data_IF_329390089288
#
_entry.id   IF_329390089288
#
_cell.length_a   1.000
_cell.length_b   1.000
_cell.length_c   1.000
_cell.angle_alpha   90.00
_cell.angle_beta   90.00
_cell.angle_gamma   90.00
#
_symmetry.space_group_name_H-M   'P 1'
#
loop_
_entity.id
_entity.type
_entity.pdbx_description
1 polymer ?
#
# COMPACT_ATOMS: atom_id res chain seq x y z
N UNK A 1 0.80 20.79 -65.87
CA UNK A 1 1.72 19.60 -66.33
C UNK A 1 2.32 19.24 -65.27
N UNK A 2 2.48 18.08 -64.59
CA UNK A 2 3.30 17.30 -64.40
C UNK A 2 2.86 15.72 -63.69
N UNK A 3 2.98 14.76 -64.22
CA UNK A 3 2.88 13.61 -64.18
C UNK A 3 2.93 12.69 -62.59
N UNK A 4 2.38 11.92 -62.61
CA UNK A 4 2.54 10.29 -62.29
C UNK A 4 2.04 9.55 -61.88
N UNK A 5 1.68 8.64 -62.15
CA UNK A 5 2.16 7.08 -62.44
C UNK A 5 1.23 6.28 -61.01
N UNK A 6 0.66 5.90 -61.74
CA UNK A 6 -0.08 4.94 -61.21
C UNK A 6 0.78 3.30 -60.33
N UNK A 7 0.77 2.66 -59.25
CA UNK A 7 1.37 1.56 -59.66
C UNK A 7 -0.07 0.41 -59.44
N UNK A 8 -0.25 -0.17 -59.87
CA UNK A 8 -1.24 -1.68 -59.90
C UNK A 8 -0.44 -2.64 -59.42
N UNK A 9 -0.88 -3.57 -59.00
CA UNK A 9 -0.50 -4.98 -58.42
C UNK A 9 -0.44 -4.93 -57.08
N UNK A 10 -1.05 -6.30 -56.57
CA UNK A 10 -1.20 -6.74 -55.51
C UNK A 10 -0.02 -7.24 -54.56
N UNK A 11 -0.06 -8.18 -53.48
CA UNK A 11 -0.36 -9.40 -53.28
C UNK A 11 -1.73 -9.93 -52.17
N UNK A 12 -2.71 -10.88 -52.16
CA UNK A 12 -3.47 -11.31 -51.56
C UNK A 12 -2.26 -12.11 -50.37
N UNK A 13 -3.22 -13.06 -49.30
CA UNK A 13 -2.32 -13.32 -48.40
C UNK A 13 -1.76 -12.49 -46.84
N UNK A 14 -2.24 -12.92 -45.97
CA UNK A 14 -1.96 -14.10 -45.10
C UNK A 14 -3.56 -14.10 -44.39
N UNK A 15 -4.15 -15.24 -44.33
CA UNK A 15 -5.49 -15.49 -43.38
C UNK A 15 -4.57 -16.07 -42.24
N UNK A 16 -4.54 -15.46 -40.68
CA UNK A 16 -4.34 -15.97 -39.52
C UNK A 16 -5.42 -16.21 -39.23
N UNK A 17 -5.41 -17.01 -38.94
CA UNK A 17 -6.65 -18.27 -38.13
C UNK A 17 -6.28 -17.56 -37.00
N UNK A 18 -7.43 -17.43 -36.25
CA UNK A 18 -7.71 -17.14 -34.76
C UNK A 18 -8.21 -18.17 -34.11
N UNK A 19 -7.21 -19.22 -33.05
CA UNK A 19 -8.07 -20.26 -32.51
C UNK A 19 -8.41 -20.15 -31.34
N UNK A 20 -9.95 -20.13 -31.17
CA UNK A 20 -11.00 -20.37 -29.90
C UNK A 20 -10.25 -20.35 -29.12
N UNK A 21 -11.16 -19.62 -27.82
CA UNK A 21 -11.06 -18.98 -26.92
C UNK A 21 -11.69 -20.40 -26.52
N UNK A 22 -11.12 -21.11 -25.50
CA UNK A 22 -11.40 -22.09 -24.41
C UNK A 22 -11.14 -21.90 -23.26
N UNK A 23 -12.55 -21.30 -22.47
CA UNK A 23 -13.37 -21.58 -21.00
C UNK A 23 -14.22 -22.66 -21.50
N UNK A 24 -14.96 -23.46 -20.09
CA UNK A 24 -14.50 -23.10 -18.75
C UNK A 24 -14.33 -24.51 -17.61
N UNK A 25 -14.62 -24.77 -16.95
CA UNK A 25 -14.88 -25.88 -15.80
C UNK A 25 -13.49 -26.32 -15.17
N UNK A 26 -13.50 -26.94 -13.73
CA UNK A 26 -14.52 -26.72 -12.51
C UNK A 26 -14.21 -26.91 -11.33
N UNK A 27 -14.79 -26.11 -11.00
CA UNK A 27 -15.05 -26.28 -8.93
C UNK A 27 -14.72 -28.04 -8.64
N UNK A 28 -13.92 -27.73 -7.53
CA UNK A 28 -13.77 -28.65 -6.74
C UNK A 28 -13.40 -28.23 -5.09
N UNK A 29 -14.18 -27.66 -4.42
CA UNK A 29 -14.63 -27.91 -2.90
C UNK A 29 -15.42 -29.60 -2.62
N UNK A 30 -15.87 -30.23 -1.34
CA UNK A 30 -15.35 -29.97 -0.46
C UNK A 30 -14.62 -31.08 0.49
N UNK A 31 -14.54 -31.65 1.55
CA UNK A 31 -14.02 -32.46 2.47
C UNK A 31 -14.02 -31.95 3.95
N UNK A 32 -14.71 -32.02 4.95
CA UNK A 32 -14.79 -31.77 6.12
C UNK A 32 -13.99 -33.29 6.82
N UNK A 33 -13.10 -32.42 7.81
CA UNK A 33 -12.32 -33.28 9.12
C UNK A 33 -13.13 -33.08 10.40
N UNK A 34 -13.86 -33.58 11.14
CA UNK A 34 -14.05 -33.85 12.85
C UNK A 34 -13.57 -35.19 13.08
N UNK A 35 -13.06 -35.52 13.98
CA UNK A 35 -13.86 -35.81 15.55
C UNK A 35 -13.01 -35.00 16.76
N UNK A 36 -14.57 -34.38 17.56
CA UNK A 36 -14.77 -35.05 18.89
C UNK A 36 -14.40 -35.22 20.31
N UNK A 37 -14.45 -34.94 20.89
CA UNK A 37 -14.85 -34.98 22.57
C UNK A 37 -14.08 -34.42 23.11
N UNK A 38 -13.80 -34.13 24.80
CA UNK A 38 -13.01 -33.84 25.77
C UNK A 38 -13.34 -33.44 26.87
N UNK A 39 -14.23 -33.42 27.60
CA UNK A 39 -14.28 -33.27 29.05
C UNK A 39 -13.93 -32.31 29.92
N UNK A 40 -14.09 -30.99 30.30
CA UNK A 40 -14.22 -30.19 31.54
C UNK A 40 -12.61 -31.23 32.65
N UNK A 41 -12.75 -30.01 33.16
CA UNK A 41 -12.62 -30.05 34.78
C UNK A 41 -12.77 -28.35 35.28
N UNK A 42 -14.00 -27.93 36.07
CA UNK A 42 -13.49 -27.45 37.38
C UNK A 42 -13.54 -25.87 37.63
N UNK A 43 -14.58 -25.18 38.35
CA UNK A 43 -14.78 -24.25 38.53
C UNK A 43 -14.22 -24.49 40.00
N UNK A 44 -13.07 -23.77 40.73
CA UNK A 44 -13.62 -23.18 42.09
C UNK A 44 -13.92 -22.27 42.59
N UNK A 45 -15.02 -22.23 43.53
CA UNK A 45 -15.79 -21.51 44.76
C UNK A 45 -14.93 -20.99 45.65
N UNK A 46 -14.44 -20.21 46.12
CA UNK A 46 -14.04 -19.94 47.09
C UNK A 46 -14.55 -18.43 47.53
N UNK A 47 -15.70 -18.27 48.76
CA UNK A 47 -16.38 -17.49 49.49
C UNK A 47 -15.39 -16.90 50.46
N UNK A 48 -15.85 -16.12 50.80
CA UNK A 48 -15.97 -15.24 52.13
C UNK A 48 -14.67 -14.27 52.66
N UNK A 49 -14.83 -13.05 53.60
CA UNK A 49 -15.87 -12.24 53.71
C UNK A 49 -14.85 -11.16 54.71
N UNK A 50 -15.34 -10.01 55.03
CA UNK A 50 -15.45 -9.00 55.96
C UNK A 50 -13.95 -7.91 56.26
N UNK A 51 -14.05 -6.82 55.52
CA UNK A 51 -14.76 -5.72 56.21
C UNK A 51 -13.42 -4.93 57.45
N UNK A 52 -13.26 -3.43 57.00
CA UNK A 52 -13.37 -2.54 57.70
C UNK A 52 -12.99 -1.55 56.89
N UNK A 53 -13.87 -0.30 57.31
CA UNK A 53 -14.16 1.24 57.09
C UNK A 53 -12.29 1.92 57.58
N UNK A 54 -11.48 2.53 56.92
CA UNK A 54 -11.32 4.16 57.63
C UNK A 54 -10.81 4.91 56.14
N UNK A 55 -10.89 6.63 56.72
CA UNK A 55 -10.74 7.26 55.15
C UNK A 55 -9.73 8.15 55.19
N UNK A 56 -8.80 8.26 53.94
CA UNK A 56 -8.06 9.34 54.29
C UNK A 56 -7.54 10.51 52.74
N UNK A 57 -7.90 11.78 52.48
CA UNK A 57 -7.98 12.46 51.30
C UNK A 57 -6.22 12.42 51.01
N UNK A 58 -5.83 12.36 49.56
CA UNK A 58 -5.18 13.22 49.53
C UNK A 58 -4.90 13.03 47.62
N UNK A 59 -5.28 14.05 46.93
CA UNK A 59 -4.74 14.72 45.88
C UNK A 59 -3.52 13.95 44.85
N UNK A 60 -4.02 13.70 43.62
CA UNK A 60 -3.56 13.98 42.08
C UNK A 60 -1.88 13.66 42.41
N UNK A 61 -1.50 13.13 41.14
CA UNK A 61 -1.51 14.10 39.52
C UNK A 61 -2.51 13.44 38.03
N UNK A 62 -3.03 14.00 37.46
CA UNK A 62 -3.09 14.11 36.10
C UNK A 62 -1.68 13.42 35.25
N UNK A 63 -1.76 12.05 35.21
CA UNK A 63 -1.19 12.19 33.97
C UNK A 63 -1.68 11.70 32.39
N UNK A 64 -1.47 13.20 32.12
CA UNK A 64 -1.59 13.48 30.84
C UNK A 64 -0.61 12.65 30.07
N UNK A 65 -1.03 11.48 29.68
CA UNK A 65 -0.24 10.67 28.78
C UNK A 65 -0.24 11.42 27.51
N UNK A 66 1.42 11.71 26.96
CA UNK A 66 1.62 12.71 25.85
C UNK A 66 1.54 12.44 24.30
N UNK A 67 0.54 12.94 23.85
CA UNK A 67 0.33 12.92 22.43
C UNK A 67 1.38 13.19 22.13
N UNK A 68 2.51 13.10 21.17
CA UNK A 68 2.75 12.90 20.24
C UNK A 68 4.11 11.94 19.91
N UNK A 69 4.03 10.46 19.68
CA UNK A 69 5.29 9.67 19.26
C UNK A 69 5.44 9.72 17.69
N UNK A 70 5.68 10.78 17.34
CA UNK A 70 6.01 11.44 16.13
C UNK A 70 7.07 10.63 16.19
N UNK A 71 6.65 9.25 15.15
CA UNK A 71 7.77 8.46 14.50
C UNK A 71 8.73 8.72 14.30
N UNK A 72 9.89 9.38 14.13
CA UNK A 72 10.59 10.05 13.18
C UNK A 72 11.63 8.81 12.71
N UNK A 73 11.05 9.06 11.47
CA UNK A 73 11.59 8.07 10.49
C UNK A 73 12.75 8.19 10.05
N UNK A 74 13.28 8.05 11.27
CA UNK A 74 15.17 7.77 10.94
C UNK A 74 15.59 7.13 10.68
N UNK A 75 15.85 6.43 9.99
CA UNK A 75 16.12 5.66 8.96
C UNK A 75 17.73 5.41 9.25
N UNK A 76 18.40 4.91 10.21
CA UNK A 76 19.46 4.80 10.42
C UNK A 76 19.89 4.14 9.80
N UNK A 77 21.35 4.73 8.29
CA UNK A 77 21.76 3.55 6.88
C UNK A 77 22.63 2.68 8.02
N UNK A 78 21.91 1.78 8.23
CA UNK A 78 22.39 0.34 8.90
C UNK A 78 23.59 -0.25 7.60
N UNK A 79 24.23 0.03 7.46
CA UNK A 79 25.47 -0.07 6.47
C UNK A 79 26.01 -1.56 6.38
N UNK A 80 25.09 -2.12 5.27
CA UNK A 80 26.02 -3.95 5.27
C UNK A 80 26.97 -3.62 4.23
N UNK A 81 27.90 -4.19 4.49
CA UNK A 81 29.12 -4.25 3.43
C UNK A 81 28.70 -5.07 2.42
N UNK A 82 27.53 -5.08 1.37
CA UNK A 82 27.19 -5.91 0.20
C UNK A 82 26.24 -5.45 -0.41
N UNK A 83 26.28 -3.89 -0.47
CA UNK A 83 25.11 -2.81 -0.75
C UNK A 83 25.97 -3.27 -2.29
N UNK A 84 25.04 -4.11 -3.19
CA UNK A 84 25.02 -3.34 -4.45
C UNK A 84 24.20 -2.51 -5.22
N UNK A 85 24.88 -2.26 -6.31
CA UNK A 85 24.13 -0.86 -6.74
C UNK A 85 23.30 -0.72 -7.09
N UNK A 86 22.16 -2.03 -7.11
CA UNK A 86 20.87 -2.15 -7.09
C UNK A 86 20.41 -1.92 -6.04
N UNK A 87 20.36 -2.48 -4.89
CA UNK A 87 20.72 -2.27 -3.00
C UNK A 87 20.52 -0.64 -2.74
N UNK A 88 20.99 0.33 -3.47
CA UNK A 88 21.38 1.60 -3.36
C UNK A 88 19.79 2.18 -4.09
N UNK A 89 19.43 2.10 -5.49
CA UNK A 89 18.67 2.48 -5.90
C UNK A 89 17.03 1.84 -5.18
N UNK A 90 17.06 0.66 -4.92
CA UNK A 90 15.78 0.00 -3.97
C UNK A 90 15.87 0.67 -2.76
N UNK A 91 16.81 1.27 -1.78
CA UNK A 91 16.68 1.92 -0.92
C UNK A 91 15.82 3.24 -1.21
N UNK A 92 16.99 4.12 -1.93
CA UNK A 92 16.42 5.71 -2.70
C UNK A 92 14.47 5.28 -3.32
N UNK A 93 14.33 4.69 -3.81
CA UNK A 93 12.89 4.24 -3.68
C UNK A 93 12.56 4.14 -2.52
N UNK A 94 12.88 3.39 -1.52
CA UNK A 94 11.82 2.51 -0.60
C UNK A 94 11.63 3.95 0.38
N UNK A 95 12.45 4.70 0.47
CA UNK A 95 12.84 5.97 0.97
C UNK A 95 11.54 6.97 1.02
N UNK A 96 11.69 7.35 -0.56
CA UNK A 96 11.02 8.07 -1.09
C UNK A 96 9.19 7.33 -1.30
N UNK A 97 8.85 6.04 -0.64
CA UNK A 97 7.82 5.64 -0.96
C UNK A 97 7.23 5.90 0.29
N UNK A 98 8.53 5.94 1.17
CA UNK A 98 8.03 5.51 2.38
C UNK A 98 7.25 7.70 2.71
N UNK A 99 7.86 8.48 2.23
CA UNK A 99 7.30 10.17 2.44
C UNK A 99 5.94 9.96 1.61
N UNK A 100 6.56 9.24 0.05
CA UNK A 100 4.86 9.77 -0.64
C UNK A 100 3.63 8.56 0.61
N UNK A 101 3.87 7.54 0.43
CA UNK A 101 2.68 7.23 1.71
C UNK A 101 2.39 7.99 2.86
N UNK A 102 3.73 8.27 3.52
CA UNK A 102 2.96 8.94 4.95
C UNK A 102 2.14 10.40 4.35
N UNK A 103 2.50 11.07 3.01
CA UNK A 103 1.42 12.46 2.96
C UNK A 103 -0.01 11.48 2.07
N UNK A 104 -0.19 10.43 1.74
CA UNK A 104 -1.63 10.10 1.49
C UNK A 104 -1.96 9.36 2.33
N UNK A 105 -1.08 8.89 3.92
CA UNK A 105 -2.06 8.85 5.10
C UNK A 105 -2.72 10.17 5.35
N UNK A 106 -1.69 11.24 5.73
CA UNK A 106 -2.13 12.62 6.10
C UNK A 106 -3.31 12.98 5.32
N UNK A 107 -3.66 13.10 3.49
CA UNK A 107 -4.16 13.48 2.94
C UNK A 107 -5.87 12.69 2.99
N UNK A 108 -5.71 11.60 2.93
CA UNK A 108 -6.55 10.32 3.72
C UNK A 108 -7.77 10.79 4.89
N UNK A 109 -6.56 10.97 5.68
CA UNK A 109 -7.52 11.49 6.84
C UNK A 109 -7.74 12.64 7.34
N UNK A 110 -6.93 14.02 6.40
CA UNK A 110 -7.42 15.17 6.07
C UNK A 110 -9.20 15.33 5.07
N UNK A 111 -8.85 14.25 4.38
CA UNK A 111 -10.41 14.40 3.70
C UNK A 111 -11.59 13.63 4.06
N UNK A 112 -11.25 12.48 4.53
CA UNK A 112 -12.00 11.90 5.87
C UNK A 112 -12.68 12.85 7.12
N UNK A 113 -11.83 14.13 7.65
CA UNK A 113 -12.28 15.28 7.91
C UNK A 113 -12.97 16.48 7.52
N UNK A 114 -13.32 16.50 6.21
CA UNK A 114 -13.64 17.29 5.72
C UNK A 114 -12.46 18.52 5.96
N UNK A 115 -11.85 18.61 5.99
CA UNK A 115 -10.99 19.98 6.26
C UNK A 115 -10.72 20.68 5.34
N UNK A 116 -9.84 22.30 5.52
CA UNK A 116 -10.03 23.05 4.66
C UNK A 116 -8.33 22.33 3.96
N UNK A 117 -7.55 21.56 4.85
CA UNK A 117 -6.32 21.32 4.41
C UNK A 117 -6.26 20.18 3.29
N UNK A 118 -7.75 19.59 3.35
CA UNK A 118 -7.90 18.21 2.44
C UNK A 118 -7.39 18.07 1.02
N UNK A 119 -7.50 19.27 0.62
CA UNK A 119 -7.07 19.91 -0.93
C UNK A 119 -5.42 19.74 -0.79
N UNK A 120 -5.00 20.57 -0.27
CA UNK A 120 -3.42 20.51 -0.60
C UNK A 120 -2.79 19.63 -0.02
N UNK A 121 -2.98 18.96 0.81
CA UNK A 121 -2.49 17.62 1.68
C UNK A 121 -2.73 16.62 0.48
N UNK A 122 -3.89 16.44 -0.19
CA UNK A 122 -4.04 15.35 -1.57
C UNK A 122 -2.84 15.90 -3.05
N UNK A 123 -2.86 17.16 -3.01
CA UNK A 123 -2.13 17.43 -3.69
C UNK A 123 -0.33 17.13 -3.38
N UNK A 124 -0.18 17.44 -2.12
CA UNK A 124 1.11 16.96 -1.70
C UNK A 124 0.97 15.64 -2.17
N UNK A 125 0.07 14.89 -1.96
CA UNK A 125 -0.02 13.29 -2.56
C UNK A 125 0.46 12.87 -3.16
N UNK A 126 -0.14 13.50 -4.15
CA UNK A 126 0.00 13.64 -6.02
C UNK A 126 1.30 14.08 -6.25
N UNK A 127 1.83 14.87 -5.79
CA UNK A 127 3.00 15.67 -5.92
C UNK A 127 4.29 14.06 -5.76
N UNK A 128 4.53 13.81 -4.57
CA UNK A 128 5.21 12.98 -4.03
C UNK A 128 5.21 11.51 -4.69
N UNK A 129 3.56 10.97 -5.01
CA UNK A 129 3.62 9.63 -5.42
C UNK A 129 4.04 9.68 -7.20
N UNK A 130 3.90 10.87 -7.96
CA UNK A 130 4.60 11.30 -8.87
C UNK A 130 6.22 11.26 -9.13
N UNK A 131 6.43 12.02 -8.05
CA UNK A 131 8.30 11.64 -8.00
C UNK A 131 8.64 10.36 -7.73
N UNK A 132 7.75 9.55 -6.98
CA UNK A 132 8.25 8.00 -7.02
C UNK A 132 7.93 7.52 -8.03
N UNK A 133 7.31 8.26 -8.81
CA UNK A 133 7.17 7.27 -10.31
C UNK A 133 8.09 7.17 -11.22
N UNK A 134 8.57 8.68 -11.06
CA UNK A 134 9.79 9.10 -12.03
C UNK A 134 10.64 8.76 -12.07
N UNK A 135 11.49 8.55 -10.22
CA UNK A 135 12.30 7.72 -9.75
C UNK A 135 12.02 6.37 -9.97
N UNK A 136 10.64 5.45 -10.70
CA UNK A 136 10.75 4.98 -10.21
C UNK A 136 11.18 4.00 -12.08
N UNK A 137 10.39 4.93 -12.78
CA UNK A 137 10.60 4.63 -14.23
C UNK A 137 11.98 5.12 -15.01
N UNK A 138 13.01 5.50 -14.00
CA UNK A 138 14.31 5.52 -14.43
C UNK A 138 14.64 4.40 -13.97
N UNK A 139 14.51 4.03 -13.06
CA UNK A 139 15.36 3.15 -12.31
C UNK A 139 15.46 1.48 -12.93
N UNK A 140 13.44 1.02 -13.53
CA UNK A 140 13.71 0.37 -14.39
C UNK A 140 13.98 0.31 -16.01
N UNK A 141 14.64 1.34 -16.26
CA UNK A 141 15.21 1.47 -17.60
C UNK A 141 16.67 1.32 -17.60
N UNK A 142 17.38 0.54 -16.50
CA UNK A 142 18.55 0.77 -16.32
C UNK A 142 18.83 -1.12 -16.18
N UNK A 143 20.26 -1.40 -16.16
CA UNK A 143 20.83 -2.49 -15.40
C UNK A 143 19.87 -3.84 -14.71
N UNK A 144 19.92 -3.16 -13.68
CA UNK A 144 18.72 -3.56 -12.30
C UNK A 144 17.07 -3.46 -13.04
N UNK A 145 16.90 -3.31 -13.38
CA UNK A 145 15.48 -2.97 -13.70
C UNK A 145 14.51 -3.97 -13.33
N UNK A 146 14.61 -5.61 -13.85
CA UNK A 146 13.95 -6.29 -13.55
C UNK A 146 14.20 -6.60 -11.55
N UNK A 147 14.90 -6.27 -11.66
CA UNK A 147 15.19 -6.56 -10.02
C UNK A 147 14.31 -5.50 -8.83
N UNK A 148 14.57 -4.42 -9.54
CA UNK A 148 13.84 -3.19 -9.33
C UNK A 148 12.59 -3.30 -8.71
N UNK A 149 11.90 -3.97 -10.49
CA UNK A 149 10.48 -3.84 -10.65
C UNK A 149 9.96 -5.36 -9.78
N UNK A 150 10.88 -6.15 -9.17
CA UNK A 150 10.52 -7.70 -8.58
C UNK A 150 10.27 -6.90 -7.16
N UNK A 151 10.80 -5.86 -6.67
CA UNK A 151 10.80 -5.20 -5.42
C UNK A 151 10.33 -4.44 -4.73
N UNK A 152 9.88 -3.39 -5.86
CA UNK A 152 9.02 -2.34 -5.45
C UNK A 152 7.84 -1.51 -6.63
N UNK A 153 7.62 -2.71 -7.73
CA UNK A 153 6.78 -2.66 -8.57
C UNK A 153 5.23 -3.01 -8.15
N UNK A 154 4.96 -3.80 -6.77
CA UNK A 154 3.84 -3.31 -6.10
C UNK A 154 3.19 -2.69 -5.36
N UNK A 155 4.45 -2.01 -4.62
CA UNK A 155 3.79 -1.18 -3.84
C UNK A 155 3.78 0.12 -4.47
N UNK A 156 4.86 0.75 -5.89
CA UNK A 156 4.21 2.11 -6.67
C UNK A 156 2.94 1.68 -6.74
N UNK A 157 2.41 0.61 -7.10
CA UNK A 157 0.97 0.35 -8.20
C UNK A 157 -0.14 0.36 -7.02
N UNK A 158 0.33 0.07 -5.61
CA UNK A 158 -1.13 0.06 -4.33
C UNK A 158 -0.73 1.74 -4.14
N UNK A 159 -0.17 2.28 -4.08
CA UNK A 159 -0.27 3.58 -3.75
C UNK A 159 -0.83 4.54 -5.05
N UNK A 160 -0.41 4.11 -5.80
CA UNK A 160 -1.12 4.94 -7.38
C UNK A 160 -2.83 4.35 -7.14
N UNK A 161 -3.28 3.20 -7.24
CA UNK A 161 -4.58 2.88 -6.95
C UNK A 161 -4.67 3.65 -5.18
N UNK A 162 -4.45 4.01 -4.36
CA UNK A 162 -4.45 4.13 -3.41
C UNK A 162 -5.15 6.23 -3.69
N UNK A 163 -4.28 6.61 -4.04
CA UNK A 163 -4.50 8.29 -4.32
C UNK A 163 -5.42 7.95 -5.39
N UNK A 164 -5.35 7.29 -6.33
CA UNK A 164 -6.44 7.62 -7.55
C UNK A 164 -8.39 7.27 -6.98
N UNK A 165 -8.20 6.43 -5.66
CA UNK A 165 -9.08 6.10 -5.07
C UNK A 165 -9.42 7.52 -4.11
N UNK A 166 -8.51 8.16 -4.02
CA UNK A 166 -8.74 9.19 -2.55
C UNK A 166 -9.24 10.38 -3.67
N UNK A 167 -8.39 10.68 -4.75
CA UNK A 167 -8.66 11.62 -5.67
C UNK A 167 -10.52 11.38 -6.04
N UNK A 168 -10.82 10.79 -6.61
CA UNK A 168 -12.24 10.03 -6.78
C UNK A 168 -13.53 10.39 -5.41
N UNK A 169 -12.84 9.92 -4.54
CA UNK A 169 -14.34 9.86 -3.10
C UNK A 169 -14.15 11.58 -3.08
N UNK A 170 -13.17 12.25 -2.95
CA UNK A 170 -12.70 13.74 -2.75
C UNK A 170 -13.68 14.49 -3.85
N UNK A 171 -13.63 14.13 -5.02
CA UNK A 171 -14.71 14.57 -6.58
C UNK A 171 -16.33 14.24 -5.66
N UNK A 172 -16.89 13.63 -5.18
CA UNK A 172 -17.85 12.79 -4.93
C UNK A 172 -18.58 13.64 -3.45
N UNK A 173 -17.85 14.19 -2.78
CA UNK A 173 -17.96 15.23 -1.60
C UNK A 173 -17.72 16.37 -1.53
N UNK A 174 -17.69 16.70 -3.41
CA UNK A 174 -18.28 18.30 -3.30
C UNK A 174 -19.40 18.23 -4.28
#
# INVERSE_FOLDING_TARGET
MSSHLIPKYLPRTLVRKNPPISTPRIFNTPTPRTPAAGFSTRAAIGKAAAAAQFPHTQRRPFRRASLTNRRTHTHERRGYATATPADALIEDLTEQYGVARDEFEIASEETDKRSVYASADREAAVEELHKLKNMYAAAIEGEYGEEIKRRVGSRVRELEQGVMALEARALEDH
#
